data_IF_236217807949
#
_entry.id   IF_236217807949
#
_cell.length_a   1.000
_cell.length_b   1.000
_cell.length_c   1.000
_cell.angle_alpha   90.00
_cell.angle_beta   90.00
_cell.angle_gamma   90.00
#
_symmetry.space_group_name_H-M   'P 1'
#
loop_
_entity.id
_entity.type
_entity.pdbx_description
1 polymer ?
#
# COMPACT_ATOMS: atom_id res chain seq x y z
N UNK A 1 28.09 -2.68 -20.37
CA UNK A 1 28.22 -3.45 -19.91
C UNK A 1 29.36 -4.53 -20.25
N UNK A 2 28.82 -5.25 -20.97
CA UNK A 2 30.00 -6.14 -21.87
C UNK A 2 31.25 -5.36 -22.21
N UNK A 3 30.83 -4.55 -23.12
CA UNK A 3 32.24 -3.50 -23.45
C UNK A 3 32.67 -3.65 -22.37
N UNK A 4 32.31 -2.43 -21.43
CA UNK A 4 32.93 -2.15 -20.22
C UNK A 4 34.16 -2.90 -19.41
N UNK A 5 33.28 -4.70 -19.71
CA UNK A 5 34.30 -5.86 -18.51
C UNK A 5 35.53 -5.98 -19.43
N UNK A 6 34.76 -5.89 -21.05
CA UNK A 6 36.57 -6.45 -22.05
C UNK A 6 37.14 -5.86 -22.14
N UNK A 7 37.24 -4.45 -21.51
CA UNK A 7 38.09 -3.33 -21.58
C UNK A 7 38.78 -3.49 -20.33
N UNK A 8 38.22 -4.05 -19.36
CA UNK A 8 38.81 -4.74 -17.89
C UNK A 8 39.68 -5.72 -17.64
N UNK A 9 39.56 -6.16 -18.46
CA UNK A 9 39.97 -7.80 -18.43
C UNK A 9 40.42 -8.73 -19.78
N UNK A 10 41.81 -8.43 -19.64
CA UNK A 10 43.11 -9.52 -20.56
C UNK A 10 42.76 -10.32 -20.80
N UNK A 11 41.92 -11.26 -20.85
CA UNK A 11 40.91 -12.46 -21.20
C UNK A 11 39.62 -12.76 -21.77
N UNK A 12 39.03 -13.31 -22.69
CA UNK A 12 37.93 -13.55 -22.71
C UNK A 12 37.23 -14.46 -22.21
N UNK A 13 37.71 -15.13 -21.61
CA UNK A 13 37.27 -16.27 -20.77
C UNK A 13 36.73 -15.56 -19.26
N UNK A 14 37.54 -14.80 -18.61
CA UNK A 14 37.24 -14.22 -17.91
C UNK A 14 36.49 -13.11 -17.51
N UNK A 15 36.09 -11.74 -18.66
CA UNK A 15 34.89 -11.28 -18.83
C UNK A 15 33.72 -12.39 -19.04
N UNK A 16 33.74 -13.35 -19.52
CA UNK A 16 32.60 -13.98 -19.44
C UNK A 16 32.02 -14.56 -18.10
N UNK A 17 33.20 -14.32 -17.25
CA UNK A 17 32.60 -15.44 -16.11
C UNK A 17 32.26 -14.30 -15.43
N UNK A 18 32.76 -13.22 -15.65
CA UNK A 18 32.68 -11.70 -14.65
C UNK A 18 31.03 -11.68 -15.04
N UNK A 19 31.17 -10.98 -16.26
CA UNK A 19 29.96 -10.83 -17.09
C UNK A 19 28.71 -11.80 -16.70
N UNK A 20 28.86 -12.90 -16.78
CA UNK A 20 27.50 -13.78 -16.42
C UNK A 20 26.91 -13.74 -14.33
N UNK A 21 28.00 -13.50 -13.68
CA UNK A 21 28.29 -13.66 -12.47
C UNK A 21 27.05 -11.90 -11.73
N UNK A 22 27.46 -11.08 -12.59
CA UNK A 22 26.81 -9.88 -12.73
C UNK A 22 25.83 -9.66 -13.17
N UNK A 23 25.20 -10.42 -14.40
CA UNK A 23 24.24 -10.68 -14.95
C UNK A 23 23.07 -11.40 -14.48
N UNK A 24 23.49 -12.40 -13.70
CA UNK A 24 22.94 -13.58 -12.69
C UNK A 24 22.12 -12.81 -11.80
N UNK A 25 22.44 -11.61 -10.75
CA UNK A 25 21.93 -11.07 -10.35
C UNK A 25 21.05 -9.98 -10.24
N UNK A 26 21.10 -9.60 -11.61
CA UNK A 26 20.04 -9.01 -11.67
C UNK A 26 18.72 -9.18 -12.28
N UNK A 27 19.47 -10.95 -13.24
CA UNK A 27 18.10 -11.56 -13.63
C UNK A 27 17.29 -12.24 -12.35
N UNK A 28 18.09 -12.30 -11.74
CA UNK A 28 17.22 -13.13 -10.13
C UNK A 28 16.22 -12.00 -9.60
N UNK A 29 17.12 -10.61 -9.35
CA UNK A 29 16.35 -9.64 -8.75
C UNK A 29 15.15 -9.23 -9.82
N UNK A 30 15.21 -9.43 -11.01
CA UNK A 30 14.19 -9.05 -11.99
C UNK A 30 12.71 -9.94 -11.98
N UNK A 31 13.51 -11.12 -12.08
CA UNK A 31 12.22 -12.81 -11.42
C UNK A 31 11.54 -12.14 -10.24
N UNK A 32 12.58 -12.06 -9.34
CA UNK A 32 11.65 -11.67 -7.94
C UNK A 32 10.94 -10.65 -7.60
N UNK A 33 11.02 -9.51 -8.45
CA UNK A 33 10.12 -7.82 -8.85
C UNK A 33 9.08 -8.55 -9.72
N UNK A 34 9.12 -9.18 -10.44
CA UNK A 34 8.18 -10.00 -11.28
C UNK A 34 7.27 -10.36 -10.48
N UNK A 35 7.55 -11.63 -9.88
CA UNK A 35 6.79 -12.43 -9.07
C UNK A 35 5.67 -11.47 -7.56
N UNK A 36 6.98 -11.17 -7.27
CA UNK A 36 6.08 -9.69 -5.94
C UNK A 36 5.08 -9.11 -7.01
N UNK A 37 5.33 -8.80 -8.15
CA UNK A 37 4.08 -8.18 -8.78
C UNK A 37 2.91 -9.04 -9.29
N UNK A 38 3.45 -10.44 -9.43
CA UNK A 38 1.86 -11.71 -9.71
C UNK A 38 1.48 -11.92 -9.07
N UNK A 39 1.39 -11.53 -7.42
CA UNK A 39 1.24 -12.42 -6.01
C UNK A 39 -0.44 -12.09 -6.25
N UNK A 40 -1.27 -13.26 -6.63
CA UNK A 40 -2.69 -12.82 -7.13
C UNK A 40 -3.32 -12.58 -5.39
N UNK A 41 -4.24 -12.46 -4.79
CA UNK A 41 -4.74 -12.60 -4.08
C UNK A 41 -5.40 -11.33 -3.09
N UNK A 42 -6.42 -10.84 -2.27
CA UNK A 42 -6.90 -9.90 -1.65
C UNK A 42 -5.66 -9.30 -0.47
N UNK A 43 -5.04 -9.83 0.07
CA UNK A 43 -3.69 -9.28 0.93
C UNK A 43 -2.49 -9.18 0.03
N UNK A 44 -2.49 -9.34 -1.08
CA UNK A 44 -1.25 -9.27 -2.17
C UNK A 44 -1.86 -7.65 -2.80
N UNK A 45 -2.84 -7.66 -2.78
CA UNK A 45 -3.86 -6.10 -3.46
C UNK A 45 -3.37 -4.97 -2.56
N UNK A 46 -3.88 -5.75 -1.19
CA UNK A 46 -4.12 -4.79 0.08
C UNK A 46 -2.29 -3.65 0.00
N UNK A 47 -1.64 -5.19 0.28
CA UNK A 47 0.13 -4.65 0.42
C UNK A 47 0.61 -4.50 -0.76
N UNK A 48 0.50 -4.59 -2.19
CA UNK A 48 0.74 -3.70 -3.31
C UNK A 48 -0.04 -2.06 -3.57
N UNK A 49 -1.37 -2.13 -3.71
CA UNK A 49 -2.02 -1.09 -3.92
C UNK A 49 -2.04 -0.08 -2.92
N UNK A 50 -2.14 -0.30 -1.51
CA UNK A 50 -2.13 1.22 -0.79
C UNK A 50 -0.67 1.38 -0.52
N UNK A 51 0.75 0.56 -0.59
CA UNK A 51 1.68 1.65 -0.50
C UNK A 51 1.63 2.03 -2.04
N UNK A 52 1.27 1.59 -3.33
CA UNK A 52 1.64 2.81 -4.24
C UNK A 52 0.43 3.93 -4.51
N UNK A 53 -1.00 3.80 -4.10
CA UNK A 53 -1.41 5.02 -3.43
C UNK A 53 -0.76 5.86 -2.77
N UNK A 54 -0.50 5.35 -1.64
CA UNK A 54 0.52 6.52 -0.55
C UNK A 54 1.39 6.56 -1.10
N UNK A 55 2.58 6.21 -2.13
CA UNK A 55 3.52 6.11 -2.69
C UNK A 55 3.25 7.60 -3.89
N UNK A 56 1.91 7.63 -4.43
CA UNK A 56 1.40 8.94 -5.63
C UNK A 56 1.38 9.91 -4.97
N UNK A 57 0.72 9.76 -3.13
CA UNK A 57 0.01 11.02 -2.61
C UNK A 57 1.23 11.48 -1.94
N UNK A 58 2.43 11.03 -1.34
CA UNK A 58 3.62 11.28 -0.87
C UNK A 58 4.83 12.16 -2.22
N UNK A 59 4.95 11.10 -2.97
CA UNK A 59 5.45 11.63 -4.40
C UNK A 59 4.76 13.35 -4.64
N UNK A 60 3.54 13.54 -4.87
CA UNK A 60 2.92 14.67 -5.00
C UNK A 60 3.10 15.36 -3.49
N UNK A 61 3.56 15.37 -2.48
CA UNK A 61 3.74 16.45 -1.09
C UNK A 61 5.14 16.80 -1.38
N UNK A 62 6.37 15.11 -1.63
CA UNK A 62 7.44 15.66 -1.38
C UNK A 62 8.00 15.32 -2.72
N UNK A 63 7.92 15.88 -3.75
CA UNK A 63 8.50 15.04 -4.96
C UNK A 63 10.50 14.70 -4.99
N UNK A 64 10.80 15.88 -4.36
CA UNK A 64 12.28 15.75 -4.04
C UNK A 64 12.73 15.10 -3.42
N UNK A 65 11.96 14.16 -1.99
CA UNK A 65 12.29 13.12 -1.10
C UNK A 65 11.80 11.58 -1.50
N UNK A 66 10.57 12.26 -2.18
CA UNK A 66 9.81 10.46 -2.99
C UNK A 66 10.37 10.35 -4.37
N UNK A 67 10.58 9.42 -4.78
CA UNK A 67 11.24 8.81 -6.12
C UNK A 67 9.66 8.27 -6.78
N UNK A 68 10.36 8.78 -8.27
CA UNK A 68 8.94 7.95 -9.23
C UNK A 68 8.51 6.66 -8.48
N UNK A 69 7.83 6.45 -9.26
CA UNK A 69 6.79 5.38 -9.19
C UNK A 69 7.49 3.76 -9.28
N UNK A 70 8.35 2.57 -9.61
CA UNK A 70 8.84 1.78 -9.71
C UNK A 70 8.65 1.59 -11.16
N UNK A 71 7.54 1.34 -12.28
CA UNK A 71 7.08 1.51 -13.59
C UNK A 71 7.83 2.37 -14.05
N UNK A 72 7.78 3.90 -13.26
CA UNK A 72 9.08 5.01 -14.76
C UNK A 72 10.29 4.86 -14.24
N UNK A 73 11.02 4.51 -12.89
CA UNK A 73 12.19 3.90 -12.81
C UNK A 73 12.61 3.22 -13.72
N UNK A 74 12.23 1.99 -13.76
CA UNK A 74 12.52 0.49 -14.63
C UNK A 74 12.40 1.69 -16.26
N UNK A 75 11.80 2.26 -16.59
CA UNK A 75 11.90 2.78 -18.34
C UNK A 75 13.31 3.61 -18.30
N UNK A 76 13.99 4.07 -17.40
CA UNK A 76 15.09 4.70 -17.08
C UNK A 76 16.35 3.77 -17.72
N UNK A 77 16.93 3.70 -18.79
CA UNK A 77 18.41 2.83 -19.07
C UNK A 77 19.28 3.18 -17.89
N UNK A 78 19.28 4.44 -17.24
CA UNK A 78 20.34 4.91 -16.56
C UNK A 78 20.37 4.15 -15.01
N UNK A 79 19.78 3.29 -14.65
CA UNK A 79 19.65 2.34 -13.34
C UNK A 79 19.52 1.34 -13.53
N UNK A 80 20.75 0.68 -12.45
CA UNK A 80 20.24 -0.60 -12.24
C UNK A 80 19.44 -1.27 -11.64
N UNK A 81 18.96 -2.58 -12.11
CA UNK A 81 17.50 -3.31 -11.10
C UNK A 81 18.17 -3.10 -9.65
N UNK A 82 19.05 -3.61 -9.34
CA UNK A 82 19.90 -3.36 -7.76
C UNK A 82 19.90 -2.30 -7.18
N UNK A 83 19.46 -1.12 -7.97
CA UNK A 83 19.59 0.54 -7.48
C UNK A 83 18.16 1.07 -6.84
N UNK A 84 17.15 0.69 -7.95
CA UNK A 84 15.59 0.63 -8.21
C UNK A 84 15.65 -0.12 -6.78
N UNK A 85 15.62 -1.54 -6.64
CA UNK A 85 15.04 -2.17 -5.50
C UNK A 85 15.53 -1.93 -4.17
N UNK A 86 17.10 -1.11 -4.03
CA UNK A 86 17.34 -0.75 -2.92
C UNK A 86 16.70 0.62 -2.52
N UNK A 87 16.08 1.59 -3.60
CA UNK A 87 15.31 2.81 -3.53
C UNK A 87 13.73 2.74 -2.83
N UNK A 88 13.57 1.34 -3.64
CA UNK A 88 12.15 0.86 -2.93
C UNK A 88 12.15 0.67 -1.19
N UNK A 89 13.20 -0.04 -1.25
CA UNK A 89 13.03 -0.41 0.34
C UNK A 89 13.05 1.05 1.20
N UNK A 90 14.31 1.69 0.67
CA UNK A 90 14.16 2.64 1.48
C UNK A 90 12.52 3.81 1.80
N UNK A 91 12.10 3.70 0.68
CA UNK A 91 10.56 4.45 0.76
C UNK A 91 9.67 3.76 1.05
N UNK A 92 9.23 2.60 1.40
CA UNK A 92 8.69 1.69 2.20
C UNK A 92 8.99 1.55 4.03
N UNK A 93 10.78 1.70 4.36
CA UNK A 93 11.09 2.62 5.60
C UNK A 93 10.82 3.68 5.68
N UNK A 94 10.54 4.58 4.85
CA UNK A 94 10.09 6.33 5.10
C UNK A 94 8.70 6.05 5.43
N UNK A 95 7.77 5.55 4.49
CA UNK A 95 6.11 5.59 4.42
C UNK A 95 6.30 5.20 6.22
N UNK A 96 6.59 3.93 6.72
CA UNK A 96 6.62 3.20 7.64
C UNK A 96 6.77 4.08 8.77
N UNK A 97 8.11 4.96 8.83
CA UNK A 97 8.18 6.15 9.45
C UNK A 97 7.20 7.07 9.55
N UNK A 98 6.78 7.70 8.83
CA UNK A 98 5.62 8.72 8.67
C UNK A 98 4.62 8.25 9.29
N UNK A 99 3.92 7.05 9.09
CA UNK A 99 2.79 6.41 9.73
C UNK A 99 3.07 6.02 10.94
N UNK A 100 3.97 5.68 11.29
CA UNK A 100 4.39 5.51 12.71
C UNK A 100 4.77 6.59 13.44
N UNK A 101 5.32 7.77 12.97
CA UNK A 101 4.92 8.98 13.64
C UNK A 101 3.80 9.42 13.76
N UNK A 102 3.35 9.60 12.59
CA UNK A 102 1.63 10.26 12.57
C UNK A 102 0.66 8.96 13.72
N UNK A 103 0.89 7.80 14.18
CA UNK A 103 -0.12 6.97 15.22
C UNK A 103 0.47 7.97 16.22
N UNK A 104 1.68 7.39 16.44
CA UNK A 104 2.91 8.13 17.69
C UNK A 104 2.26 9.51 18.24
N UNK A 105 2.18 10.59 17.31
CA UNK A 105 1.40 12.11 17.39
C UNK A 105 -0.24 11.80 18.09
N UNK A 106 -0.91 10.82 17.42
CA UNK A 106 -2.17 11.09 17.92
C UNK A 106 -2.40 10.16 19.09
N UNK A 107 -1.41 9.05 19.07
CA UNK A 107 -1.53 8.39 20.53
C UNK A 107 -1.05 9.36 21.28
N UNK A 108 -0.30 10.38 21.78
CA UNK A 108 0.38 11.22 22.41
C UNK A 108 -0.89 12.50 22.48
N UNK A 109 -1.76 13.05 21.20
CA UNK A 109 -2.62 13.91 21.54
C UNK A 109 -4.08 13.46 22.45
N UNK A 110 -4.16 11.56 22.35
CA UNK A 110 -5.31 11.25 22.88
C UNK A 110 -5.02 11.53 24.70
N UNK A 111 -3.79 10.74 25.35
CA UNK A 111 -2.79 10.74 26.13
C UNK A 111 -3.39 12.18 27.01
N UNK A 112 -2.64 13.20 25.79
CA UNK A 112 -2.58 14.52 26.60
C UNK A 112 -4.10 14.86 27.03
N UNK A 113 -5.38 14.35 26.05
CA UNK A 113 -7.03 15.26 25.67
C UNK A 113 -7.17 14.63 27.26
N UNK A 114 -6.89 12.75 27.58
CA UNK A 114 -7.38 12.39 28.14
C UNK A 114 -6.96 12.69 29.46
N UNK A 115 -5.69 12.95 30.12
CA UNK A 115 -5.00 13.77 31.16
C UNK A 115 -5.91 14.92 31.16
N UNK A 116 -6.28 15.95 30.48
CA UNK A 116 -6.59 17.55 30.37
C UNK A 116 -8.69 17.11 31.21
N UNK A 117 -8.89 16.25 30.47
CA UNK A 117 -10.32 16.02 31.03
C UNK A 117 -10.53 15.28 31.97
N UNK A 118 -9.43 14.46 32.59
CA UNK A 118 -9.26 13.72 34.27
C UNK A 118 -8.97 14.94 35.17
N UNK A 119 -7.93 15.49 34.71
CA UNK A 119 -7.65 16.83 35.32
C UNK A 119 -8.59 17.81 35.78
N UNK A 120 -9.85 18.33 34.54
CA UNK A 120 -10.67 18.81 34.81
C UNK A 120 -11.82 18.49 35.55
N UNK A 121 -12.17 17.12 35.45
CA UNK A 121 -12.93 16.36 35.93
C UNK A 121 -12.99 15.57 37.76
N UNK A 122 -11.66 16.09 38.04
CA UNK A 122 -11.39 15.56 39.12
C UNK A 122 -11.26 13.98 39.66
N UNK A 123 -11.02 13.39 38.37
CA UNK A 123 -11.04 11.75 38.10
C UNK A 123 -9.55 11.15 37.72
N UNK A 124 -9.40 10.17 38.09
CA UNK A 124 -8.16 9.27 37.94
C UNK A 124 -8.53 8.81 36.00
N UNK A 125 -7.13 9.48 35.44
CA UNK A 125 -7.02 9.04 33.74
C UNK A 125 -7.88 7.90 33.75
N UNK A 126 -7.30 6.71 34.11
CA UNK A 126 -7.77 5.27 33.81
C UNK A 126 -9.39 5.14 33.77
N UNK A 127 -9.86 5.50 34.57
CA UNK A 127 -11.47 5.98 34.47
C UNK A 127 -11.94 6.52 33.38
N UNK A 128 -11.29 7.54 33.49
CA UNK A 128 -11.74 8.58 31.87
C UNK A 128 -11.46 8.29 30.58
N UNK A 129 -10.32 7.06 30.53
CA UNK A 129 -9.72 6.64 29.34
C UNK A 129 -10.49 5.17 29.42
N UNK A 130 -10.87 4.61 30.08
CA UNK A 130 -11.98 3.17 29.82
C UNK A 130 -13.64 3.63 29.62
N UNK A 131 -13.80 4.77 30.17
CA UNK A 131 -15.23 5.27 29.24
C UNK A 131 -14.84 5.47 28.21
N UNK A 132 -14.16 6.02 27.81
CA UNK A 132 -14.34 7.04 26.42
C UNK A 132 -14.01 5.98 25.47
N UNK A 133 -13.02 4.63 25.58
CA UNK A 133 -12.55 3.48 24.93
C UNK A 133 -14.31 2.52 24.61
N UNK A 134 -14.75 2.51 26.10
CA UNK A 134 -16.10 1.97 25.93
C UNK A 134 -16.97 2.75 25.00
N UNK A 135 -17.38 4.04 25.28
CA UNK A 135 -18.10 4.46 24.63
C UNK A 135 -17.95 4.25 22.73
N UNK A 136 -16.82 4.61 22.35
CA UNK A 136 -16.29 4.46 21.30
C UNK A 136 -16.74 2.86 20.54
N UNK A 137 -15.82 1.75 21.40
CA UNK A 137 -15.97 0.19 21.04
C UNK A 137 -17.54 -0.28 20.96
N UNK A 138 -18.42 0.52 22.27
CA UNK A 138 -20.08 0.07 22.40
C UNK A 138 -20.55 0.81 21.73
N UNK A 139 -20.63 2.31 21.25
CA UNK A 139 -21.10 2.95 20.31
C UNK A 139 -21.19 2.00 18.30
N UNK A 140 -19.99 1.98 18.03
CA UNK A 140 -19.39 1.05 17.05
C UNK A 140 -20.07 -0.20 16.68
N UNK A 141 -20.04 -0.89 18.09
CA UNK A 141 -20.84 -2.07 17.85
C UNK A 141 -22.69 -1.81 18.00
N UNK A 142 -22.71 -1.08 18.68
CA UNK A 142 -23.95 -0.75 18.55
C UNK A 142 -24.48 -0.50 16.98
N UNK A 143 -23.81 0.20 16.73
CA UNK A 143 -24.29 1.12 15.33
C UNK A 143 -24.03 0.02 14.79
N UNK A 144 -23.29 -0.82 14.59
CA UNK A 144 -23.62 -2.62 13.50
C UNK A 144 -24.70 -3.10 14.22
N UNK A 145 -25.12 -3.58 15.28
CA UNK A 145 -26.16 -4.15 15.48
C UNK A 145 -27.39 -3.20 15.38
N UNK A 146 -27.44 -2.05 15.27
CA UNK A 146 -28.67 -1.55 14.85
C UNK A 146 -28.81 -1.39 13.17
N UNK A 147 -27.56 -1.74 12.55
CA UNK A 147 -27.62 -1.40 11.08
C UNK A 147 -28.04 -2.90 10.95
N UNK A 148 -27.97 -4.11 11.17
CA UNK A 148 -28.56 -5.08 11.38
C UNK A 148 -30.15 -5.52 11.30
N UNK A 149 -30.32 -4.84 12.76
CA UNK A 149 -31.79 -4.47 13.15
C UNK A 149 -32.15 -3.58 13.01
N UNK A 150 -32.66 -3.53 11.45
CA UNK A 150 -33.68 -2.46 10.82
C UNK A 150 -34.50 -3.00 10.71
N UNK A 151 -36.01 -2.90 11.02
CA UNK A 151 -36.92 -3.86 11.07
C UNK A 151 -37.82 -3.92 9.33
N UNK A 152 -38.01 -5.02 8.68
CA UNK A 152 -38.21 -4.87 7.34
C UNK A 152 -37.37 -5.87 6.30
N UNK A 153 -36.36 -6.14 6.54
CA UNK A 153 -35.14 -6.84 5.61
C UNK A 153 -35.45 -8.73 6.14
N UNK A 154 -35.84 -8.81 5.05
CA UNK A 154 -36.20 -10.63 5.16
C UNK A 154 -34.53 -11.41 4.91
N UNK A 155 -34.09 -12.40 5.69
CA UNK A 155 -32.22 -12.19 6.28
C UNK A 155 -31.95 -13.29 4.80
N UNK A 156 -33.09 -13.27 3.76
CA UNK A 156 -32.47 -13.63 2.14
C UNK A 156 -32.04 -12.35 1.56
N UNK A 157 -32.45 -11.19 1.73
CA UNK A 157 -32.31 -10.14 0.91
C UNK A 157 -30.52 -10.08 1.15
N UNK A 158 -30.36 -9.50 2.67
CA UNK A 158 -28.43 -9.52 2.61
C UNK A 158 -27.73 -10.52 1.83
N UNK A 159 -27.94 -11.64 1.42
CA UNK A 159 -27.36 -12.55 0.55
C UNK A 159 -27.43 -12.43 -1.17
N UNK A 160 -28.62 -11.68 -1.77
CA UNK A 160 -28.95 -11.41 -3.08
C UNK A 160 -27.72 -10.08 -2.81
N UNK A 161 -28.04 -9.05 -2.37
CA UNK A 161 -27.02 -7.84 -2.64
C UNK A 161 -25.80 -8.44 -2.40
N UNK A 162 -25.13 -9.04 -1.91
CA UNK A 162 -23.89 -8.92 -1.61
C UNK A 162 -23.41 -10.14 -3.43
N UNK A 163 -24.09 -11.18 -3.82
CA UNK A 163 -23.85 -11.82 -4.59
C UNK A 163 -23.73 -10.86 -6.52
N UNK A 164 -24.90 -9.70 -6.63
CA UNK A 164 -25.56 -8.75 -7.07
C UNK A 164 -24.06 -7.81 -7.39
N UNK A 165 -23.00 -6.98 -6.53
CA UNK A 165 -22.34 -6.31 -6.67
C UNK A 165 -20.90 -6.89 -7.22
N UNK A 166 -20.76 -8.33 -7.12
CA UNK A 166 -20.21 -8.75 -8.08
C UNK A 166 -20.02 -9.27 -9.47
N UNK A 167 -21.23 -9.32 -9.92
CA UNK A 167 -21.56 -9.78 -11.35
C UNK A 167 -21.98 -8.86 -12.31
N UNK A 168 -21.97 -7.11 -11.93
CA UNK A 168 -22.70 -6.12 -12.57
C UNK A 168 -22.29 -5.48 -13.66
N UNK A 169 -20.86 -5.69 -13.84
CA UNK A 169 -19.71 -4.80 -14.66
C UNK A 169 -19.21 -5.08 -16.06
N UNK A 170 -20.20 -6.21 -16.56
CA UNK A 170 -19.84 -6.55 -17.66
C UNK A 170 -20.90 -6.41 -19.23
N UNK A 171 -21.59 -5.49 -18.70
CA UNK A 171 -22.76 -5.14 -19.59
C UNK A 171 -23.14 -3.62 -19.97
N UNK A 172 -22.07 -3.02 -19.96
CA UNK A 172 -22.39 -1.53 -20.13
C UNK A 172 -21.16 -1.04 -21.61
N UNK A 173 -20.84 -1.56 -22.55
CA UNK A 173 -19.65 -0.85 -23.55
C UNK A 173 -20.09 -1.66 -24.48
N UNK A 174 -20.83 -2.38 -25.27
CA UNK A 174 -20.80 -2.71 -26.88
C UNK A 174 -22.82 -2.05 -27.15
N UNK A 175 -23.10 -0.98 -26.93
CA UNK A 175 -24.30 -0.84 -27.99
C UNK A 175 -24.73 1.20 -28.26
N UNK A 176 -23.68 1.13 -28.60
CA UNK A 176 -23.93 2.91 -29.56
C UNK A 176 -22.99 2.51 -30.72
N UNK A 177 -23.76 2.15 -31.58
CA UNK A 177 -24.64 2.40 -32.48
C UNK A 177 -23.82 3.96 -33.25
N UNK A 178 -23.19 3.56 -33.98
CA UNK A 178 -23.73 3.68 -35.52
C UNK A 178 -25.38 4.49 -35.91
N UNK A 179 -25.75 5.42 -36.75
CA UNK A 179 -26.72 6.16 -37.27
C UNK A 179 -26.74 7.51 -36.07
N UNK A 180 -26.51 8.75 -36.77
CA UNK A 180 -26.73 9.09 -38.20
C UNK A 180 -26.67 11.01 -38.11
N UNK A 181 -24.95 10.86 -39.30
CA UNK A 181 -25.33 12.23 -40.27
C UNK A 181 -24.20 12.48 -41.31
#
# INVERSE_FOLDING_TARGET
ILSNILDETDSVPAAVQKFSKQRAKEAKTLVTISRSLDRPGFLGAITFIIPIILDSIFTKIAPKIFSPNIISMLQKDDMTFRAVAAKKRLDRILQLAIIGAFLAGMAKLTTIGIQFLATTMGRHSTTVAAGLFGVLVGGAVLKKIAGVFRPGMAPADVLTKTKSNIGGNDKLSTASASSTK
#
